data_IF_305661800937
#
_entry.id   IF_305661800937
#
_cell.length_a   1.000
_cell.length_b   1.000
_cell.length_c   1.000
_cell.angle_alpha   90.00
_cell.angle_beta   90.00
_cell.angle_gamma   90.00
#
_symmetry.space_group_name_H-M   'P 1'
#
loop_
_entity.id
_entity.type
_entity.pdbx_description
1 polymer ?
#
# COMPACT_ATOMS: atom_id res chain seq x y z
N UNK A 1 -11.61 -40.65 -13.82
CA UNK A 1 -11.02 -40.71 -12.69
C UNK A 1 -9.26 -40.44 -12.22
N UNK A 2 -9.70 -39.15 -11.62
CA UNK A 2 -8.22 -38.59 -11.31
C UNK A 2 -7.49 -39.38 -10.01
N UNK A 3 -6.39 -39.91 -10.53
CA UNK A 3 -5.23 -41.01 -9.25
C UNK A 3 -4.89 -39.53 -7.93
N UNK A 4 -5.94 -40.23 -6.81
CA UNK A 4 -5.67 -39.47 -5.92
C UNK A 4 -3.81 -39.62 -4.82
N UNK A 5 -3.18 -38.77 -6.21
CA UNK A 5 -1.52 -39.28 -5.67
C UNK A 5 -1.38 -38.50 -4.19
N UNK A 6 -0.72 -39.03 -3.22
CA UNK A 6 -0.80 -38.73 -2.07
C UNK A 6 0.37 -37.53 -2.26
N UNK A 7 0.49 -36.54 -1.40
CA UNK A 7 1.40 -35.45 -1.59
C UNK A 7 1.35 -34.39 -2.78
N UNK A 8 0.49 -34.97 -4.20
CA UNK A 8 0.60 -34.01 -5.23
C UNK A 8 0.48 -32.52 -4.77
N UNK A 9 -1.02 -31.89 -3.86
CA UNK A 9 -0.84 -31.08 -3.15
C UNK A 9 0.32 -30.16 -2.75
N UNK A 10 1.44 -31.33 -1.78
CA UNK A 10 2.13 -30.36 -1.16
C UNK A 10 3.08 -30.32 -2.14
N UNK A 11 3.65 -30.74 -2.93
CA UNK A 11 4.26 -30.95 -3.98
C UNK A 11 4.29 -29.50 -4.91
N UNK A 12 2.77 -29.31 -5.21
CA UNK A 12 2.63 -28.23 -6.14
C UNK A 12 2.74 -26.92 -5.59
N UNK A 13 1.90 -26.98 -3.89
CA UNK A 13 2.09 -25.90 -2.78
C UNK A 13 3.24 -25.27 -2.86
N UNK A 14 4.08 -26.81 -2.59
CA UNK A 14 5.74 -25.53 -2.57
C UNK A 14 6.76 -25.30 -3.62
N UNK A 15 5.85 -26.23 -4.72
CA UNK A 15 6.60 -25.39 -5.94
C UNK A 15 6.42 -23.84 -6.55
N UNK A 16 5.13 -23.78 -5.91
CA UNK A 16 4.09 -22.69 -6.31
C UNK A 16 4.81 -21.29 -4.66
N UNK A 17 4.94 -21.87 -3.94
CA UNK A 17 5.93 -20.86 -2.86
C UNK A 17 7.17 -20.39 -3.50
N UNK A 18 7.77 -21.83 -3.88
CA UNK A 18 9.24 -21.56 -4.16
C UNK A 18 9.22 -20.33 -6.09
N UNK A 19 8.37 -21.05 -6.37
CA UNK A 19 8.10 -19.82 -7.54
C UNK A 19 7.92 -18.41 -7.24
N UNK A 20 7.24 -17.90 -6.04
CA UNK A 20 6.59 -16.29 -5.75
C UNK A 20 7.78 -16.23 -5.27
N UNK A 21 8.47 -16.94 -4.09
CA UNK A 21 9.92 -16.16 -3.59
C UNK A 21 11.42 -16.14 -4.94
N UNK A 22 11.69 -16.92 -5.95
CA UNK A 22 12.07 -16.49 -6.75
C UNK A 22 11.39 -15.36 -7.79
N UNK A 23 10.06 -14.87 -7.83
CA UNK A 23 9.49 -13.84 -8.19
C UNK A 23 10.16 -12.66 -7.44
N UNK A 24 10.18 -12.55 -6.11
CA UNK A 24 10.34 -11.77 -5.28
C UNK A 24 11.77 -11.18 -4.99
N UNK A 25 12.79 -12.08 -5.37
CA UNK A 25 13.72 -12.22 -5.79
C UNK A 25 14.52 -11.19 -6.66
N UNK A 26 13.62 -11.56 -7.85
CA UNK A 26 14.15 -11.02 -9.18
C UNK A 26 13.57 -9.47 -9.40
N UNK A 27 12.02 -9.08 -8.65
CA UNK A 27 11.50 -7.99 -8.31
C UNK A 27 12.58 -7.42 -7.24
N UNK A 28 13.04 -7.54 -6.45
CA UNK A 28 13.82 -7.05 -5.57
C UNK A 28 15.25 -6.69 -6.14
N UNK A 29 15.83 -7.63 -7.02
CA UNK A 29 16.65 -7.39 -8.36
C UNK A 29 16.17 -5.98 -9.09
N UNK A 30 15.57 -6.04 -9.78
CA UNK A 30 14.98 -5.21 -10.51
C UNK A 30 15.05 -3.61 -10.33
N UNK A 31 14.56 -3.64 -8.81
CA UNK A 31 14.00 -2.48 -7.90
C UNK A 31 15.55 -1.88 -7.46
N UNK A 32 16.39 -2.75 -6.91
CA UNK A 32 18.07 -2.14 -6.59
C UNK A 32 18.90 -1.77 -7.74
N UNK A 33 18.54 -2.02 -9.32
CA UNK A 33 18.85 -1.87 -9.90
C UNK A 33 18.42 -0.87 -10.82
N UNK A 34 17.05 -0.20 -10.42
CA UNK A 34 16.88 1.39 -10.55
C UNK A 34 15.75 0.89 -11.93
N UNK A 35 15.45 0.27 -12.01
CA UNK A 35 15.13 -0.09 -13.13
C UNK A 35 13.26 -0.07 -13.09
N UNK A 36 12.97 -0.01 -12.07
CA UNK A 36 11.38 0.64 -11.94
C UNK A 36 11.25 1.55 -10.61
N UNK A 37 11.57 3.30 -11.42
CA UNK A 37 11.24 4.43 -10.90
C UNK A 37 9.55 4.66 -10.58
N UNK A 38 9.57 5.03 -9.02
CA UNK A 38 8.61 5.67 -8.50
C UNK A 38 8.34 7.01 -9.13
N UNK A 39 6.99 6.98 -10.01
CA UNK A 39 6.88 8.11 -11.04
C UNK A 39 5.59 8.79 -10.19
N UNK A 40 5.40 10.05 -9.79
CA UNK A 40 4.16 10.99 -9.46
C UNK A 40 3.35 10.86 -10.21
N UNK A 41 1.84 10.77 -9.37
CA UNK A 41 0.92 10.66 -10.70
C UNK A 41 -0.18 11.99 -10.16
N UNK A 42 -0.74 12.96 -11.05
CA UNK A 42 -0.90 14.08 -10.26
C UNK A 42 -2.26 13.57 -10.79
N UNK A 43 -2.94 12.92 -11.08
CA UNK A 43 -4.37 12.20 -11.49
C UNK A 43 -4.54 11.74 -10.49
N UNK A 44 -3.69 10.73 -9.87
CA UNK A 44 -3.98 10.24 -8.24
C UNK A 44 -4.26 11.07 -7.27
N UNK A 45 -3.26 12.42 -7.15
CA UNK A 45 -3.34 13.34 -6.78
C UNK A 45 -4.72 14.00 -6.12
N UNK A 46 -5.09 14.27 -7.72
CA UNK A 46 -6.01 14.57 -7.78
C UNK A 46 -7.64 13.70 -7.56
N UNK A 47 -7.55 12.47 -7.08
CA UNK A 47 -8.65 11.67 -6.66
C UNK A 47 -8.11 11.64 -5.23
N UNK A 48 -7.04 11.73 -4.68
CA UNK A 48 -6.57 11.60 -3.01
C UNK A 48 -7.48 13.28 -2.67
N UNK A 49 -7.11 14.47 -3.48
CA UNK A 49 -8.13 15.86 -2.34
C UNK A 49 -9.23 15.86 -2.89
N UNK A 50 -9.80 15.09 -3.84
CA UNK A 50 -11.57 15.11 -3.98
C UNK A 50 -11.89 14.48 -3.01
N UNK A 51 -11.51 12.88 -2.70
CA UNK A 51 -12.34 12.27 -1.49
C UNK A 51 -11.33 11.27 -0.61
N UNK A 52 -10.31 11.57 -0.30
CA UNK A 52 -9.63 11.76 0.70
C UNK A 52 -9.82 12.06 2.39
N UNK A 53 -9.60 11.65 3.11
CA UNK A 53 -10.30 12.01 4.12
C UNK A 53 -9.54 13.14 5.01
N UNK A 54 -10.43 14.06 5.39
CA UNK A 54 -10.96 15.48 5.64
C UNK A 54 -9.63 15.67 6.82
N UNK A 55 -8.79 14.85 7.46
CA UNK A 55 -7.88 15.34 8.61
C UNK A 55 -6.73 15.71 8.08
N UNK A 56 -6.60 15.11 6.56
CA UNK A 56 -5.39 15.71 5.97
C UNK A 56 -4.66 17.05 5.57
N UNK A 57 -5.82 17.80 5.39
CA UNK A 57 -5.48 19.44 5.43
C UNK A 57 -5.40 19.80 6.08
N UNK A 58 -4.87 19.69 7.69
CA UNK A 58 -4.77 20.85 8.68
C UNK A 58 -2.81 20.62 8.76
N UNK A 59 -2.27 19.64 8.49
CA UNK A 59 -1.28 19.70 8.78
C UNK A 59 0.04 19.80 7.62
N UNK A 60 -0.33 20.21 6.74
CA UNK A 60 1.11 20.54 5.67
C UNK A 60 1.29 22.05 5.94
N UNK A 61 0.33 22.71 6.62
CA UNK A 61 0.81 24.73 6.94
C UNK A 61 2.04 24.69 7.99
N UNK A 62 2.54 24.42 8.66
CA UNK A 62 3.37 24.57 9.95
C UNK A 62 4.70 23.89 10.00
N UNK A 63 5.29 24.36 8.60
CA UNK A 63 6.27 23.95 9.27
C UNK A 63 7.48 25.01 8.28
N UNK A 64 7.31 26.60 8.89
CA UNK A 64 8.17 26.97 8.12
C UNK A 64 8.70 27.81 8.79
N UNK A 65 10.28 28.01 9.56
CA UNK A 65 11.46 28.79 10.23
C UNK A 65 11.56 28.49 11.75
N UNK A 66 12.98 28.34 12.07
CA UNK A 66 14.45 28.31 12.01
C UNK A 66 15.31 27.89 13.02
N UNK A 67 16.61 28.46 13.17
CA UNK A 67 17.72 27.55 12.95
C UNK A 67 18.38 26.71 14.35
N UNK A 68 19.34 26.38 14.10
CA UNK A 68 20.98 25.82 15.11
C UNK A 68 20.65 25.33 16.01
N UNK A 69 21.30 23.74 16.53
CA UNK A 69 22.61 23.19 16.28
C UNK A 69 22.98 21.73 16.65
N UNK A 70 24.11 21.20 16.03
CA UNK A 70 24.58 20.10 15.63
C UNK A 70 24.89 19.56 16.77
N UNK A 71 24.87 17.70 16.61
CA UNK A 71 25.01 16.47 17.49
C UNK A 71 24.38 15.79 18.00
N UNK A 72 23.83 14.72 17.69
CA UNK A 72 23.56 13.51 18.48
C UNK A 72 22.49 12.83 17.84
N UNK A 73 22.78 10.96 17.45
CA UNK A 73 21.93 10.34 16.49
C UNK A 73 21.19 9.86 18.06
N UNK A 74 20.30 10.20 18.58
CA UNK A 74 19.19 9.39 18.97
C UNK A 74 18.11 9.24 18.27
N UNK A 75 17.67 8.20 17.18
CA UNK A 75 16.87 7.92 17.01
C UNK A 75 15.50 7.71 18.23
N UNK A 76 14.95 8.77 18.79
CA UNK A 76 13.97 8.37 19.88
C UNK A 76 12.98 7.85 18.68
N UNK A 77 12.24 6.86 18.75
CA UNK A 77 10.90 5.95 18.72
C UNK A 77 9.95 6.72 19.59
N UNK A 78 9.60 7.78 19.36
CA UNK A 78 8.64 8.47 19.95
C UNK A 78 7.15 7.58 19.64
N UNK A 79 6.57 7.05 20.16
CA UNK A 79 5.28 6.73 19.74
C UNK A 79 4.40 8.36 19.98
N UNK A 80 4.00 8.36 19.33
CA UNK A 80 3.00 9.25 19.06
C UNK A 80 1.75 7.74 18.43
N UNK A 81 0.29 8.64 19.40
CA UNK A 81 -0.36 7.77 19.38
C UNK A 81 -0.72 8.30 17.54
N UNK A 82 -0.60 7.88 17.13
CA UNK A 82 -0.68 7.76 15.26
C UNK A 82 -2.14 7.40 15.18
N UNK A 83 -2.67 8.39 14.97
CA UNK A 83 -4.93 7.87 14.35
C UNK A 83 -3.97 7.57 12.93
N UNK A 84 -4.08 6.34 12.92
CA UNK A 84 -4.35 5.94 11.81
C UNK A 84 -5.42 5.47 11.00
N UNK A 85 -5.28 6.50 9.85
CA UNK A 85 -6.53 7.65 8.72
C UNK A 85 -6.49 6.61 7.43
N UNK A 86 -7.65 5.90 7.07
CA UNK A 86 -7.76 5.81 5.82
C UNK A 86 -7.26 6.58 5.08
N UNK A 87 -6.64 6.34 3.55
CA UNK A 87 -6.58 7.80 3.10
C UNK A 87 -7.20 7.69 1.61
N UNK A 88 -7.71 6.02 1.39
CA UNK A 88 -8.75 6.24 0.21
C UNK A 88 -10.17 5.59 0.63
N UNK A 89 -10.58 6.71 0.13
CA UNK A 89 -12.28 6.03 0.78
C UNK A 89 -13.13 5.00 -0.51
N UNK A 90 -14.41 4.27 -0.12
CA UNK A 90 -15.26 4.01 -1.05
C UNK A 90 -16.00 4.60 -2.15
N UNK A 91 -15.65 6.06 -1.77
CA UNK A 91 -16.36 7.02 -2.61
C UNK A 91 -14.83 6.90 -4.10
N UNK A 92 -14.01 6.90 -3.85
CA UNK A 92 -12.48 6.92 -4.61
C UNK A 92 -12.51 5.96 -5.70
N UNK A 93 -13.07 4.58 -5.54
CA UNK A 93 -12.55 3.17 -6.42
C UNK A 93 -13.26 3.72 -7.62
N UNK A 94 -14.30 3.91 -8.09
CA UNK A 94 -14.66 4.44 -9.14
C UNK A 94 -14.27 5.12 -10.10
N UNK A 95 -14.01 6.30 -9.43
CA UNK A 95 -13.16 7.35 -10.08
C UNK A 95 -11.67 7.11 -10.00
N UNK A 96 -10.93 6.41 -9.59
CA UNK A 96 -9.77 5.45 -9.94
C UNK A 96 -9.73 4.17 -11.12
N UNK A 97 -10.82 3.51 -10.63
CA UNK A 97 -11.05 2.59 -11.75
C UNK A 97 -11.52 3.60 -13.05
N UNK A 98 -11.63 4.51 -13.44
CA UNK A 98 -12.23 5.08 -14.53
C UNK A 98 -11.12 5.67 -15.22
N UNK A 99 -10.44 6.63 -14.49
CA UNK A 99 -9.20 7.52 -14.54
C UNK A 99 -7.79 6.72 -15.37
N UNK A 100 -7.88 5.21 -14.42
CA UNK A 100 -7.03 4.19 -15.02
C UNK A 100 -6.59 3.06 -16.00
N UNK A 101 -8.58 3.38 -16.40
CA UNK A 101 -8.78 2.46 -17.24
C UNK A 101 -8.14 0.92 -16.78
N UNK A 102 -8.83 0.92 -15.26
CA UNK A 102 -8.63 -0.70 -14.63
C UNK A 102 -9.87 -1.19 -15.13
N UNK A 103 -9.26 -2.68 -15.04
CA UNK A 103 -10.17 -3.57 -15.30
C UNK A 103 -11.48 -3.60 -14.49
N UNK A 104 -12.37 -4.29 -14.67
CA UNK A 104 -13.50 -3.80 -13.47
C UNK A 104 -13.77 -5.01 -12.25
N UNK A 105 -13.04 -6.07 -12.51
CA UNK A 105 -12.30 -6.69 -11.46
C UNK A 105 -11.68 -6.45 -10.33
N UNK A 106 -10.72 -4.80 -10.75
CA UNK A 106 -10.02 -4.36 -9.81
C UNK A 106 -10.87 -3.48 -8.81
N UNK A 107 -11.96 -3.33 -8.86
CA UNK A 107 -12.89 -2.33 -8.34
C UNK A 107 -13.65 -3.56 -6.96
N UNK A 108 -13.63 -4.48 -7.34
CA UNK A 108 -13.99 -5.22 -6.07
C UNK A 108 -13.18 -5.32 -5.45
N UNK A 109 -12.16 -6.05 -5.75
CA UNK A 109 -10.38 -6.06 -5.13
C UNK A 109 -10.38 -4.52 -4.48
N UNK A 110 -10.39 -3.36 -4.83
CA UNK A 110 -10.10 -2.36 -4.20
C UNK A 110 -11.36 -2.33 -2.99
N UNK A 111 -12.46 -2.67 -2.68
CA UNK A 111 -13.29 -2.61 -1.96
C UNK A 111 -13.00 -3.78 -0.76
N UNK A 112 -12.61 -4.48 -1.52
CA UNK A 112 -12.32 -5.93 -0.15
C UNK A 112 -11.38 -4.98 0.48
N UNK A 113 -10.22 -4.46 -0.21
CA UNK A 113 -8.68 -4.00 0.36
C UNK A 113 -9.33 -3.16 1.34
N UNK A 114 -9.95 -2.03 1.30
CA UNK A 114 -10.69 -0.78 1.63
C UNK A 114 -11.27 -1.59 3.36
N UNK A 115 -12.40 -2.58 3.15
CA UNK A 115 -12.49 -3.30 4.36
C UNK A 115 -11.34 -3.73 5.32
N UNK A 116 -10.38 -4.82 4.36
CA UNK A 116 -9.47 -5.15 5.15
C UNK A 116 -8.38 -3.97 6.17
N UNK A 117 -8.14 -2.92 5.21
CA UNK A 117 -7.42 -1.93 6.20
C UNK A 117 -8.76 -1.35 7.32
N UNK A 118 -9.50 -0.91 7.15
CA UNK A 118 -10.63 -0.69 7.94
C UNK A 118 -10.37 -1.89 9.76
N UNK A 119 -10.94 -3.05 9.06
CA UNK A 119 -10.57 -4.18 10.02
C UNK A 119 -9.36 -4.08 10.69
N UNK A 120 -8.50 -3.67 10.24
CA UNK A 120 -7.34 -3.52 10.59
C UNK A 120 -6.64 -2.46 11.59
N UNK A 121 -7.47 -1.07 10.87
CA UNK A 121 -7.66 -0.08 11.93
C UNK A 121 -8.13 -0.64 13.35
N UNK A 122 -9.13 -0.85 12.66
CA UNK A 122 -10.09 -1.37 14.27
C UNK A 122 -9.79 -2.24 15.19
N UNK A 123 -9.34 -3.22 14.74
CA UNK A 123 -8.46 -4.40 15.90
C UNK A 123 -7.22 -3.85 16.36
N UNK A 124 -6.24 -2.50 15.93
CA UNK A 124 -5.14 -1.71 16.75
C UNK A 124 -5.57 -0.79 17.94
N UNK A 125 -7.09 -0.70 17.91
CA UNK A 125 -7.22 0.61 19.09
C UNK A 125 -7.97 -0.21 20.24
#
# INVERSE_FOLDING_TARGET
>A
IIPNIPFFFCVWRSWSHYRAYRASQYLSALIRHGHVTSTPSLELDAIYKAYGSKSLTVSSAKSTTSPQDPRSPHVSTQSTTDHVELLLTRKAVLASVSTFSLEESSASDMYRAIEQAHVRIESQR
#
